data_IF_975662134737
#
_entry.id   IF_975662134737
#
_cell.length_a   1.000
_cell.length_b   1.000
_cell.length_c   1.000
_cell.angle_alpha   90.00
_cell.angle_beta   90.00
_cell.angle_gamma   90.00
#
_symmetry.space_group_name_H-M   'P 1'
#
loop_
_entity.id
_entity.type
_entity.pdbx_description
1 polymer ?
#
# COMPACT_ATOMS: atom_id res chain seq x y z
N UNK A 1 -8.11 -37.31 -27.05
CA UNK A 1 -8.61 -36.12 -26.81
C UNK A 1 -9.33 -35.04 -25.55
N UNK A 2 -8.82 -33.82 -25.36
CA UNK A 2 -8.29 -33.29 -24.14
C UNK A 2 -8.07 -33.70 -22.73
N UNK A 3 -6.36 -33.50 -22.83
CA UNK A 3 -6.27 -33.06 -21.38
C UNK A 3 -7.19 -31.86 -21.02
N UNK A 4 -7.58 -31.35 -19.95
CA UNK A 4 -7.69 -30.27 -19.38
C UNK A 4 -6.58 -29.88 -18.65
N UNK A 5 -5.91 -29.14 -19.13
CA UNK A 5 -4.87 -28.94 -18.06
C UNK A 5 -5.32 -27.45 -17.46
N UNK A 6 -6.40 -27.96 -15.70
CA UNK A 6 -6.63 -27.11 -14.96
C UNK A 6 -5.36 -26.14 -14.88
N UNK A 7 -5.10 -25.22 -15.02
CA UNK A 7 -4.25 -23.65 -14.49
C UNK A 7 -4.39 -24.07 -13.06
N UNK A 8 -3.51 -24.60 -12.35
CA UNK A 8 -3.64 -24.12 -10.94
C UNK A 8 -3.60 -22.98 -10.38
N UNK A 9 -3.24 -21.74 -11.15
CA UNK A 9 -3.67 -20.74 -10.91
C UNK A 9 -4.68 -19.61 -10.72
N UNK A 10 -5.42 -20.14 -11.66
CA UNK A 10 -7.34 -19.33 -11.60
C UNK A 10 -7.68 -19.84 -10.76
N UNK A 11 -7.84 -20.67 -10.09
CA UNK A 11 -8.40 -20.92 -8.68
C UNK A 11 -7.60 -20.14 -7.64
N UNK A 12 -6.41 -20.17 -7.05
CA UNK A 12 -5.97 -19.69 -6.48
C UNK A 12 -6.10 -17.78 -6.84
N UNK A 13 -6.39 -17.71 -7.94
CA UNK A 13 -6.93 -15.87 -8.40
C UNK A 13 -8.51 -16.08 -8.07
N UNK A 14 -9.03 -16.75 -7.63
CA UNK A 14 -10.78 -17.03 -7.62
C UNK A 14 -10.35 -16.39 -5.64
N UNK A 15 -9.60 -17.47 -5.05
CA UNK A 15 -9.67 -17.10 -3.66
C UNK A 15 -8.92 -15.97 -2.64
N UNK A 16 -8.17 -15.38 -3.62
CA UNK A 16 -7.79 -14.58 -2.93
C UNK A 16 -7.98 -12.86 -3.46
N UNK A 17 -8.86 -12.93 -4.52
CA UNK A 17 -9.69 -12.30 -5.05
C UNK A 17 -10.69 -11.33 -4.25
N UNK A 18 -10.20 -10.49 -3.51
CA UNK A 18 -11.31 -9.73 -2.65
C UNK A 18 -11.90 -8.75 -3.30
N UNK A 19 -13.30 -8.53 -3.68
CA UNK A 19 -13.96 -7.66 -3.98
C UNK A 19 -14.44 -6.46 -2.99
N UNK A 20 -14.39 -5.31 -4.03
CA UNK A 20 -14.42 -3.80 -3.20
C UNK A 20 -16.19 -3.73 -3.71
N UNK A 21 -16.48 -2.82 -2.92
CA UNK A 21 -18.26 -2.66 -2.91
C UNK A 21 -18.17 -1.90 -4.33
N UNK A 22 -19.43 -2.05 -5.14
CA UNK A 22 -19.62 -1.39 -6.71
C UNK A 22 -20.15 0.53 -6.51
N UNK A 23 -20.01 0.83 -4.94
CA UNK A 23 -20.39 2.24 -4.93
C UNK A 23 -19.35 2.57 -4.72
N UNK A 24 -18.00 2.17 -4.22
CA UNK A 24 -17.04 2.68 -3.80
C UNK A 24 -16.21 3.07 -5.17
N UNK A 25 -16.24 1.82 -5.87
CA UNK A 25 -15.60 1.77 -7.21
C UNK A 25 -16.65 3.29 -8.39
N UNK A 26 -17.52 3.05 -8.30
CA UNK A 26 -18.55 3.79 -8.99
C UNK A 26 -18.38 5.53 -8.42
N UNK A 27 -18.48 5.96 -7.18
CA UNK A 27 -17.68 6.94 -6.28
C UNK A 27 -16.18 7.38 -7.40
N UNK A 28 -15.58 6.66 -7.04
CA UNK A 28 -13.96 7.02 -7.60
C UNK A 28 -13.96 7.44 -9.23
N UNK A 29 -14.73 6.74 -10.21
CA UNK A 29 -14.55 6.78 -11.23
C UNK A 29 -15.33 8.00 -11.55
N UNK A 30 -16.50 8.54 -10.98
CA UNK A 30 -16.91 9.37 -11.19
C UNK A 30 -16.38 11.05 -10.75
N UNK A 31 -15.76 10.67 -9.42
CA UNK A 31 -14.64 12.19 -8.81
C UNK A 31 -13.62 12.42 -10.45
N UNK A 32 -13.09 11.26 -10.65
CA UNK A 32 -11.82 11.29 -11.32
C UNK A 32 -11.50 11.38 -12.76
N UNK A 33 -13.33 11.02 -13.45
CA UNK A 33 -14.00 11.15 -14.92
C UNK A 33 -15.08 11.85 -14.60
N UNK A 34 -15.47 12.78 -15.85
CA UNK A 34 -16.54 13.67 -16.46
C UNK A 34 -17.16 12.90 -16.87
N UNK A 35 -18.32 11.63 -16.57
CA UNK A 35 -18.85 10.47 -17.20
C UNK A 35 -20.65 11.09 -17.79
N UNK A 36 -20.68 12.69 -18.39
CA UNK A 36 -21.69 13.54 -18.38
C UNK A 36 -23.09 12.69 -18.84
N UNK A 37 -22.52 11.89 -20.29
CA UNK A 37 -23.27 11.07 -21.27
C UNK A 37 -23.04 9.38 -21.17
N UNK A 38 -22.48 9.50 -19.51
CA UNK A 38 -22.11 7.20 -20.18
C UNK A 38 -22.04 6.72 -18.85
N UNK A 39 -23.24 5.50 -18.95
CA UNK A 39 -23.62 4.80 -17.59
C UNK A 39 -22.81 3.26 -17.78
N UNK A 40 -21.88 3.08 -16.75
CA UNK A 40 -21.29 2.08 -16.05
C UNK A 40 -22.41 1.00 -15.43
N UNK A 41 -22.17 -0.01 -16.21
CA UNK A 41 -23.89 -1.55 -16.00
C UNK A 41 -23.01 -2.08 -14.82
N UNK A 42 -23.53 -2.70 -13.86
CA UNK A 42 -23.62 -3.12 -12.78
C UNK A 42 -22.43 -4.46 -12.71
N UNK A 43 -22.48 -5.21 -14.26
CA UNK A 43 -21.75 -6.34 -14.24
C UNK A 43 -20.68 -5.84 -14.92
N UNK A 44 -20.00 -4.03 -15.89
CA UNK A 44 -19.17 -4.15 -15.89
C UNK A 44 -17.76 -3.27 -14.09
N UNK A 45 -19.35 -2.88 -13.34
CA UNK A 45 -18.50 -2.21 -12.15
C UNK A 45 -17.53 -3.79 -11.52
N UNK A 46 -19.01 -4.66 -11.53
CA UNK A 46 -18.34 -6.03 -10.84
C UNK A 46 -17.03 -6.45 -11.23
N UNK A 47 -16.34 -6.22 -12.82
CA UNK A 47 -15.53 -7.01 -13.79
C UNK A 47 -14.19 -6.07 -13.14
N UNK A 48 -14.54 -4.53 -13.61
CA UNK A 48 -13.51 -3.71 -12.98
C UNK A 48 -13.12 -3.67 -11.06
N UNK A 49 -13.73 -4.23 -10.37
CA UNK A 49 -13.55 -5.00 -8.65
C UNK A 49 -12.28 -5.68 -9.13
N UNK A 50 -12.67 -6.93 -9.50
CA UNK A 50 -11.56 -7.86 -10.28
C UNK A 50 -10.38 -7.21 -10.42
N UNK A 51 -10.07 -6.51 -11.34
CA UNK A 51 -9.34 -6.01 -12.20
C UNK A 51 -8.69 -4.85 -11.45
N UNK A 52 -9.25 -4.78 -10.62
CA UNK A 52 -8.40 -3.86 -9.37
C UNK A 52 -7.72 -4.81 -8.24
N UNK A 53 -8.16 -6.08 -7.69
CA UNK A 53 -7.42 -7.08 -7.52
C UNK A 53 -6.26 -7.59 -7.95
N UNK A 54 -6.64 -7.68 -9.39
CA UNK A 54 -5.28 -8.08 -9.84
C UNK A 54 -3.91 -7.52 -10.26
N UNK A 55 -4.73 -6.15 -10.57
CA UNK A 55 -3.87 -5.13 -10.53
C UNK A 55 -2.78 -4.99 -9.18
N UNK A 56 -3.33 -5.08 -8.13
CA UNK A 56 -2.84 -5.20 -7.18
C UNK A 56 -1.69 -6.40 -6.39
N UNK A 57 -1.88 -7.75 -7.15
CA UNK A 57 -1.35 -8.80 -6.96
C UNK A 57 0.07 -8.59 -8.02
N UNK A 58 -0.51 -8.21 -9.19
CA UNK A 58 0.47 -7.82 -10.51
C UNK A 58 1.35 -6.80 -10.12
N UNK A 59 1.65 -5.47 -9.52
CA UNK A 59 2.78 -4.63 -8.54
C UNK A 59 3.05 -5.27 -7.45
N UNK A 60 2.30 -6.27 -6.91
CA UNK A 60 3.29 -6.71 -5.57
C UNK A 60 4.00 -7.92 -5.93
N UNK A 61 3.50 -8.33 -7.23
CA UNK A 61 4.80 -9.46 -8.07
C UNK A 61 6.12 -8.94 -8.39
N UNK A 62 5.76 -7.71 -9.21
CA UNK A 62 6.89 -6.93 -9.31
C UNK A 62 7.98 -6.24 -8.65
N UNK A 63 6.71 -5.77 -7.55
CA UNK A 63 7.87 -5.42 -6.41
C UNK A 63 8.50 -6.64 -5.39
N UNK A 64 8.13 -7.67 -5.20
CA UNK A 64 8.68 -8.59 -5.23
C UNK A 64 9.80 -9.20 -5.77
N UNK A 65 10.01 -9.02 -6.99
CA UNK A 65 11.69 -9.37 -7.83
C UNK A 65 12.30 -8.48 -7.72
N UNK A 66 11.75 -7.14 -7.14
CA UNK A 66 12.70 -6.50 -6.75
C UNK A 66 13.53 -5.87 -5.31
N UNK A 67 12.26 -6.53 -4.35
CA UNK A 67 12.54 -7.14 -3.10
C UNK A 67 13.72 -7.96 -3.07
N UNK A 68 13.63 -9.01 -3.65
CA UNK A 68 14.47 -10.65 -4.05
C UNK A 68 15.78 -9.72 -4.33
N UNK A 69 16.24 -9.33 -5.77
CA UNK A 69 16.94 -8.96 -6.10
C UNK A 69 18.28 -8.26 -5.68
N UNK A 70 17.50 -7.65 -4.73
CA UNK A 70 18.23 -6.81 -3.37
C UNK A 70 18.47 -7.91 -1.92
N UNK A 71 18.31 -9.11 -2.28
CA UNK A 71 18.24 -10.31 -1.06
C UNK A 71 17.45 -9.41 0.40
N UNK A 72 16.44 -8.79 0.30
CA UNK A 72 15.32 -8.36 1.22
C UNK A 72 14.45 -9.55 1.13
N UNK A 73 13.74 -9.42 2.96
CA UNK A 73 12.31 -9.98 2.65
C UNK A 73 11.42 -9.14 3.19
N UNK A 74 11.26 -7.77 3.27
CA UNK A 74 10.39 -6.90 3.25
C UNK A 74 10.53 -5.72 2.50
N UNK A 75 8.90 -6.00 1.39
CA UNK A 75 8.81 -4.79 0.30
C UNK A 75 8.54 -3.58 1.07
N UNK A 76 9.04 -2.88 0.23
CA UNK A 76 9.42 -1.12 0.69
C UNK A 76 8.48 -0.45 -0.37
N UNK A 77 8.13 0.54 0.30
CA UNK A 77 7.90 1.84 -0.89
C UNK A 77 8.18 1.90 -2.41
N UNK A 78 9.52 1.57 -2.16
CA UNK A 78 10.65 1.69 -3.18
C UNK A 78 10.66 0.56 -4.42
N UNK A 79 10.27 -0.28 -4.00
CA UNK A 79 10.13 -1.43 -4.51
C UNK A 79 8.88 -1.47 -5.06
N UNK A 80 7.45 -1.08 -4.39
CA UNK A 80 6.22 -0.80 -5.39
C UNK A 80 6.66 0.43 -6.84
N UNK A 81 7.30 1.38 -6.32
CA UNK A 81 7.70 2.16 -7.62
C UNK A 81 8.37 2.08 -8.55
N UNK A 82 9.60 0.97 -8.43
CA UNK A 82 10.13 0.29 -9.29
C UNK A 82 9.21 -0.53 -10.48
N UNK A 83 8.57 -1.68 -9.29
CA UNK A 83 7.23 -2.19 -10.13
C UNK A 83 6.85 -1.27 -11.34
N UNK A 84 5.66 -0.18 -10.57
CA UNK A 84 5.45 0.84 -11.61
C UNK A 84 5.71 1.57 -12.63
N UNK A 85 7.64 1.71 -12.43
CA UNK A 85 8.20 2.49 -13.63
C UNK A 85 8.45 1.24 -14.90
N UNK A 86 8.56 0.22 -14.12
CA UNK A 86 9.16 -1.37 -15.23
C UNK A 86 7.73 -1.32 -16.23
N UNK A 87 6.88 -1.74 -15.24
CA UNK A 87 5.34 -1.70 -15.67
C UNK A 87 4.92 -0.49 -16.53
N UNK A 88 5.70 0.32 -16.97
CA UNK A 88 5.22 1.86 -17.55
C UNK A 88 4.01 2.38 -17.62
N UNK A 89 3.27 2.41 -15.75
CA UNK A 89 2.58 2.87 -15.26
C UNK A 89 2.67 4.50 -14.53
N UNK A 90 3.55 5.29 -15.47
CA UNK A 90 4.35 6.22 -15.40
C UNK A 90 3.42 7.54 -14.51
N UNK A 91 2.68 7.96 -14.90
CA UNK A 91 0.95 8.68 -14.80
C UNK A 91 0.98 8.13 -12.96
N UNK A 92 1.14 7.20 -12.72
CA UNK A 92 0.93 6.49 -11.52
C UNK A 92 1.72 6.73 -10.35
N UNK A 93 3.37 6.05 -10.95
CA UNK A 93 4.37 6.57 -10.08
C UNK A 93 4.53 7.88 -9.82
N UNK A 94 4.53 8.65 -11.01
CA UNK A 94 4.74 10.26 -10.48
C UNK A 94 3.62 10.81 -9.86
N UNK A 95 2.40 10.37 -9.24
CA UNK A 95 1.38 10.87 -8.28
C UNK A 95 1.59 10.16 -7.14
N UNK A 96 2.24 8.74 -7.02
CA UNK A 96 2.05 8.28 -5.80
C UNK A 96 3.33 8.75 -5.48
N UNK A 97 4.77 8.58 -5.86
CA UNK A 97 5.89 10.09 -5.52
C UNK A 97 5.99 11.04 -5.12
N UNK A 98 5.44 11.71 -5.40
CA UNK A 98 4.84 12.81 -5.04
C UNK A 98 4.19 13.33 -3.56
N UNK A 99 3.11 12.24 -3.57
CA UNK A 99 2.38 11.72 -2.23
C UNK A 99 3.03 11.38 -0.98
N UNK A 100 4.16 10.55 -1.60
CA UNK A 100 5.22 9.58 -0.59
C UNK A 100 6.35 11.46 -0.17
N UNK A 101 6.80 11.73 -0.67
CA UNK A 101 7.52 12.89 -0.27
C UNK A 101 6.24 13.93 0.47
N UNK A 102 5.57 14.37 0.13
CA UNK A 102 4.76 15.29 1.05
C UNK A 102 4.33 14.60 2.43
N UNK A 103 4.07 13.43 2.36
CA UNK A 103 4.21 12.56 3.82
C UNK A 103 5.39 12.72 4.43
N UNK A 104 6.83 12.24 4.03
CA UNK A 104 7.78 12.30 4.55
C UNK A 104 7.86 13.86 5.27
N UNK A 105 7.72 14.78 4.19
CA UNK A 105 8.27 16.57 4.92
C UNK A 105 6.94 16.80 6.15
N UNK A 106 5.85 16.53 5.77
CA UNK A 106 5.08 16.63 7.17
C UNK A 106 5.13 15.73 8.58
N UNK A 107 5.71 14.58 8.07
CA UNK A 107 5.78 13.56 9.34
C UNK A 107 7.33 14.18 10.34
N UNK A 108 8.26 15.24 9.15
CA UNK A 108 9.01 15.61 9.60
C UNK A 108 8.76 17.13 10.03
N UNK A 109 8.11 17.55 10.07
CA UNK A 109 7.80 18.98 10.46
C UNK A 109 6.85 18.83 12.10
N UNK A 110 6.23 17.54 11.75
CA UNK A 110 5.65 17.33 13.45
C UNK A 110 6.49 16.53 14.58
N UNK A 111 7.54 16.43 14.23
CA UNK A 111 8.95 16.26 15.15
C UNK A 111 9.54 17.00 15.64
N UNK A 112 9.80 18.01 14.58
CA UNK A 112 10.32 19.59 15.32
C UNK A 112 9.62 20.15 15.99
N UNK A 113 8.52 20.32 16.25
CA UNK A 113 7.66 21.18 16.96
C UNK A 113 7.10 20.46 18.67
N UNK A 114 8.21 19.70 18.57
CA UNK A 114 8.50 19.32 20.37
C UNK A 114 9.94 19.71 20.85
N UNK A 115 9.94 20.30 20.09
CA UNK A 115 11.33 20.76 20.71
C UNK A 115 12.06 22.38 20.63
N UNK A 116 10.84 22.97 21.35
CA UNK A 116 11.26 24.59 21.38
C UNK A 116 10.81 24.95 23.12
N UNK A 117 12.03 24.45 24.09
CA UNK A 117 11.89 25.53 24.91
C UNK A 117 10.92 25.63 26.28
N UNK A 118 10.79 25.54 27.33
CA UNK A 118 11.40 26.28 28.74
C UNK A 118 12.64 25.50 29.45
N UNK A 119 13.62 26.81 29.39
CA UNK A 119 14.32 26.13 30.61
C UNK A 119 13.97 26.90 31.98
N UNK A 120 14.07 26.12 33.02
CA UNK A 120 14.19 26.31 34.39
C UNK A 120 15.37 25.36 35.37
N UNK A 121 16.15 26.11 35.28
CA UNK A 121 17.63 25.38 36.71
C UNK A 121 17.26 24.66 37.57
N UNK A 122 18.06 23.16 37.92
CA UNK A 122 18.53 22.75 38.56
C UNK A 122 17.97 22.30 40.16
N UNK A 123 17.66 21.25 40.35
CA UNK A 123 18.08 20.65 41.41
C UNK A 123 18.70 19.20 41.25
N UNK A 124 19.29 18.24 42.37
CA UNK A 124 20.20 16.85 42.21
C UNK A 124 19.01 15.46 42.68
N UNK A 125 19.26 14.98 41.90
CA UNK A 125 19.09 13.31 42.91
C UNK A 125 19.13 12.02 41.39
N UNK A 126 20.19 11.31 42.11
CA UNK A 126 20.62 10.20 41.51
C UNK A 126 19.59 9.41 40.89
N UNK A 127 19.51 8.52 39.28
CA UNK A 127 18.87 7.40 39.42
C UNK A 127 18.53 6.89 37.92
N UNK A 128 19.65 5.90 37.46
CA UNK A 128 19.20 4.46 36.82
C UNK A 128 19.11 4.32 35.31
N UNK A 129 19.92 4.13 34.57
CA UNK A 129 19.59 3.84 33.22
C UNK A 129 18.38 2.82 32.84
N UNK A 130 17.43 3.28 32.11
CA UNK A 130 17.22 2.20 30.90
C UNK A 130 16.43 2.06 29.95
N UNK A 131 17.30 1.45 28.46
CA UNK A 131 16.58 2.41 27.39
C UNK A 131 16.00 1.08 26.44
N UNK A 132 14.67 1.11 26.52
CA UNK A 132 13.93 -0.03 25.16
C UNK A 132 12.70 1.02 24.52
N UNK A 133 13.40 0.96 22.93
CA UNK A 133 12.79 1.05 21.82
C UNK A 133 11.65 -0.13 22.36
N UNK A 134 10.21 0.02 21.60
CA UNK A 134 9.59 -0.40 21.49
C UNK A 134 8.67 -0.08 20.67
N UNK A 135 7.49 -0.27 19.28
CA UNK A 135 7.67 -1.71 19.10
C UNK A 135 6.86 -1.01 17.42
N UNK A 136 7.11 -0.68 16.35
CA UNK A 136 6.19 -0.44 15.49
C UNK A 136 5.89 -1.47 14.30
N UNK A 137 6.54 -3.04 15.11
CA UNK A 137 6.02 -4.07 14.27
C UNK A 137 4.51 -4.56 14.50
N UNK A 138 3.80 -4.31 15.37
CA UNK A 138 2.41 -4.39 16.13
C UNK A 138 1.76 -4.35 15.41
N UNK A 139 1.06 -3.54 14.46
CA UNK A 139 0.19 -3.22 13.75
C UNK A 139 0.09 -3.76 12.53
N UNK A 140 1.14 -4.48 11.51
CA UNK A 140 1.20 -5.23 10.45
C UNK A 140 0.66 -6.72 11.05
N UNK A 141 1.40 -7.41 12.41
CA UNK A 141 1.04 -8.65 12.79
C UNK A 141 -0.57 -8.85 13.51
N UNK A 142 -1.26 -7.86 13.98
CA UNK A 142 -2.32 -7.54 14.39
C UNK A 142 -3.58 -8.15 12.87
N UNK A 143 -3.06 -7.26 11.39
CA UNK A 143 -3.74 -7.72 10.27
C UNK A 143 -3.70 -8.78 9.70
N UNK A 144 -2.39 -9.16 9.48
CA UNK A 144 -2.37 -10.59 9.29
C UNK A 144 -2.57 -11.20 10.38
N UNK A 145 -3.23 -11.37 11.49
CA UNK A 145 -3.79 -11.95 12.43
C UNK A 145 -5.28 -11.89 11.77
N UNK A 146 -5.87 -11.20 11.51
CA UNK A 146 -7.21 -11.04 11.26
C UNK A 146 -7.63 -11.70 10.34
N UNK A 147 -6.62 -12.07 9.66
CA UNK A 147 -7.32 -12.73 8.16
C UNK A 147 -6.53 -13.96 7.84
N UNK A 148 -6.73 -15.17 8.81
CA UNK A 148 -6.44 -16.36 9.07
C UNK A 148 -8.25 -16.58 9.62
#
# INVERSE_FOLDING_TARGET
MKEQTENPDINLLKDTMFDLPNSVILKIINNSIDLKNYKIKKEALNTLSKCLSLFILYITDGALEHCESEKRFTIFVRDILNSLNDSLFLDIYDQLKTHVAIQEENNKKATSNNNTGTNITIKDAEGGQNNKNADENDDFDILLQALE
#
